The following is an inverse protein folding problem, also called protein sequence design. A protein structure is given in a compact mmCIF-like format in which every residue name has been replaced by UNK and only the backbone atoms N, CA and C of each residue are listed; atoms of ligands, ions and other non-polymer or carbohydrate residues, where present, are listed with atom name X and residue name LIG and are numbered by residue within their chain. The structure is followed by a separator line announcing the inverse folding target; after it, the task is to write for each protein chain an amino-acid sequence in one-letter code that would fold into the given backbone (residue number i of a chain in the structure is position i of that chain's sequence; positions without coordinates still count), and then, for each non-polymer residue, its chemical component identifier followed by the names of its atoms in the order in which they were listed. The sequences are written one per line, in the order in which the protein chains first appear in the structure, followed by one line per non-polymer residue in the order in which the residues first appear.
data_IF_691809939431
#
_entry.id   IF_691809939431
#
_cell.length_a   1.000
_cell.length_b   1.000
_cell.length_c   1.000
_cell.angle_alpha   90.00
_cell.angle_beta   90.00
_cell.angle_gamma   90.00
#
_symmetry.space_group_name_H-M   'P 1'
#
loop_
_entity.id
_entity.type
_entity.pdbx_description
1 polymer ?
#
# COMPACT_ATOMS: atom_id res chain seq x y z
N UNK A 1 15.75 -3.31 -3.50
CA UNK A 1 15.16 -4.38 -3.64
C UNK A 1 14.17 -4.24 -2.18
N UNK A 2 13.38 -4.10 -2.16
CA UNK A 2 11.99 -4.29 -1.31
C UNK A 2 12.52 -4.56 -0.28
N UNK A 3 12.67 -5.32 0.91
CA UNK A 3 12.36 -6.48 1.66
C UNK A 3 11.35 -5.94 3.24
N UNK A 4 10.72 -6.22 3.17
CA UNK A 4 9.34 -6.41 3.90
C UNK A 4 10.16 -6.59 5.52
N UNK A 5 10.53 -7.49 5.85
CA UNK A 5 10.77 -8.28 7.22
C UNK A 5 12.16 -6.76 8.18
N UNK A 6 12.97 -6.30 7.07
CA UNK A 6 12.76 -4.69 7.75
C UNK A 6 11.95 -4.00 8.21
N UNK A 7 10.83 -3.96 7.77
CA UNK A 7 9.55 -2.78 8.47
C UNK A 7 9.64 -3.16 9.85
N UNK A 8 9.75 -2.16 10.64
CA UNK A 8 9.64 -1.81 12.35
C UNK A 8 7.83 -1.35 12.23
N UNK A 9 7.23 -1.22 11.12
CA UNK A 9 6.08 0.13 11.15
C UNK A 9 5.70 0.91 9.93
N UNK A 10 4.64 1.80 10.56
CA UNK A 10 4.31 2.53 9.46
C UNK A 10 4.31 4.53 9.78
N UNK A 11 4.31 4.91 8.71
CA UNK A 11 4.56 6.67 8.94
C UNK A 11 3.44 7.03 8.98
N UNK A 12 2.96 7.88 10.01
CA UNK A 12 2.13 9.00 9.69
C UNK A 12 1.78 9.99 10.47
N UNK A 13 1.37 10.86 9.27
CA UNK A 13 1.39 12.31 10.05
C UNK A 13 0.34 13.29 9.01
N UNK A 14 -0.10 14.23 9.13
CA UNK A 14 -0.84 14.85 8.80
C UNK A 14 -0.80 15.76 7.07
N UNK A 15 0.18 15.25 6.36
CA UNK A 15 0.57 14.53 5.10
C UNK A 15 0.21 13.61 4.48
N UNK A 16 -0.74 12.39 5.62
CA UNK A 16 -0.83 11.30 4.53
C UNK A 16 -1.58 10.71 5.48
N UNK A 17 -2.28 10.98 6.52
CA UNK A 17 -3.05 9.85 7.84
C UNK A 17 -4.40 10.45 7.00
N UNK A 18 -5.02 11.17 6.71
CA UNK A 18 -6.65 11.78 6.31
C UNK A 18 -6.67 11.64 4.74
N UNK A 19 -6.05 11.26 3.75
CA UNK A 19 -6.11 11.65 1.80
C UNK A 19 -6.95 10.76 1.87
N UNK A 20 -6.38 9.41 1.82
CA UNK A 20 -7.06 7.96 1.34
C UNK A 20 -8.80 8.18 1.94
N UNK A 21 -8.93 8.02 2.80
CA UNK A 21 -9.95 8.62 4.38
C UNK A 21 -10.85 9.06 3.40
N UNK A 22 -10.78 10.52 2.89
CA UNK A 22 -11.48 11.41 2.52
C UNK A 22 -11.95 11.28 1.06
N UNK A 23 -10.60 11.16 0.45
CA UNK A 23 -11.10 10.59 -1.35
C UNK A 23 -11.74 9.36 -1.69
N UNK A 24 -11.53 8.41 -1.19
CA UNK A 24 -11.69 6.94 -1.34
C UNK A 24 -12.11 6.09 -0.33
N UNK A 25 -12.67 6.58 0.99
CA UNK A 25 -12.98 6.08 1.62
C UNK A 25 -12.72 4.99 3.06
N UNK A 26 -11.18 4.66 2.58
CA UNK A 26 -10.14 3.89 3.17
C UNK A 26 -9.86 4.62 4.65
N UNK A 27 -9.76 3.56 5.87
CA UNK A 27 -9.58 4.39 6.97
C UNK A 27 -7.59 3.82 6.86
N UNK A 28 -7.21 4.65 7.34
CA UNK A 28 -5.50 4.15 7.90
C UNK A 28 -5.16 2.65 8.05
N UNK A 29 -6.05 2.09 9.41
CA UNK A 29 -5.99 0.98 9.68
C UNK A 29 -6.17 -0.07 8.66
N UNK A 30 -6.96 0.25 7.61
CA UNK A 30 -7.48 -0.85 6.43
C UNK A 30 -5.75 -0.81 5.38
N UNK A 31 -5.61 0.41 5.33
CA UNK A 31 -4.32 -0.07 4.09
C UNK A 31 -2.89 -0.15 4.41
N UNK A 32 -3.42 -0.67 6.17
CA UNK A 32 -2.18 -1.51 6.55
C UNK A 32 -2.19 -2.38 7.11
N UNK A 33 -3.50 -3.07 7.30
CA UNK A 33 -4.02 -4.57 7.02
C UNK A 33 -3.64 -5.44 5.85
N UNK A 34 -3.47 -4.40 4.60
CA UNK A 34 -2.77 -5.74 3.64
C UNK A 34 -1.87 -6.34 3.50
N UNK A 35 -0.46 -5.55 4.42
CA UNK A 35 0.77 -5.62 4.31
C UNK A 35 0.69 -7.01 5.59
N UNK A 36 -0.31 -7.37 6.34
CA UNK A 36 -0.47 -8.37 6.71
C UNK A 36 -1.10 -9.81 6.81
N UNK A 37 -1.70 -9.63 5.20
CA UNK A 37 -2.23 -10.64 4.68
C UNK A 37 -2.04 -11.21 3.69
N UNK A 38 -2.10 -12.03 3.26
CA UNK A 38 -1.72 -12.85 2.08
C UNK A 38 -2.84 -13.66 0.92
N UNK A 39 -2.69 -13.29 -0.68
CA UNK A 39 -1.41 -12.73 -0.90
C UNK A 39 -1.00 -11.32 -1.07
N UNK A 40 -0.32 -10.64 -1.38
CA UNK A 40 0.42 -9.32 -1.33
C UNK A 40 0.98 -9.49 -2.30
N UNK A 41 0.78 -9.06 -3.53
CA UNK A 41 1.41 -8.36 -4.52
C UNK A 41 2.55 -7.28 -4.72
N UNK A 42 3.79 -7.27 -4.96
CA UNK A 42 4.07 -5.57 -4.71
C UNK A 42 4.89 -5.26 -5.91
N UNK A 43 5.06 -4.30 -6.45
CA UNK A 43 5.05 -4.20 -7.88
C UNK A 43 6.50 -2.45 -7.49
N UNK A 44 7.17 -2.02 -8.24
CA UNK A 44 8.01 -0.65 -8.11
C UNK A 44 6.94 0.29 -9.38
N UNK A 45 6.93 1.15 -8.68
CA UNK A 45 6.19 2.22 -9.31
C UNK A 45 6.75 3.53 -10.06
N UNK A 46 7.39 2.50 -11.65
CA UNK A 46 8.97 3.52 -11.75
C UNK A 46 8.22 4.46 -12.49
N UNK A 47 7.27 5.03 -12.71
CA UNK A 47 6.46 6.39 -13.33
C UNK A 47 6.54 7.55 -12.06
N UNK A 48 6.20 7.16 -11.16
CA UNK A 48 5.50 8.28 -10.05
C UNK A 48 6.87 7.96 -9.11
N UNK A 49 8.11 7.29 -9.77
CA UNK A 49 9.30 7.40 -8.52
C UNK A 49 10.76 8.52 -8.67
N UNK A 50 9.75 10.06 -8.56
CA UNK A 50 10.83 11.02 -9.13
C UNK A 50 12.22 11.21 -8.07
N UNK A 51 11.36 11.40 -7.23
CA UNK A 51 12.28 12.19 -6.08
C UNK A 51 12.62 11.13 -4.82
N UNK A 52 12.01 9.74 -5.08
CA UNK A 52 12.11 8.88 -4.32
C UNK A 52 11.04 7.57 -4.18
N UNK A 53 11.67 6.78 -4.42
CA UNK A 53 11.14 5.35 -5.15
C UNK A 53 9.71 5.23 -4.37
N UNK A 54 8.56 4.84 -5.47
CA UNK A 54 7.28 4.38 -4.93
C UNK A 54 7.32 3.21 -5.51
N UNK A 55 6.02 2.30 -4.81
CA UNK A 55 5.83 1.29 -5.09
C UNK A 55 4.33 1.14 -4.45
N UNK A 56 3.56 -0.09 -5.42
CA UNK A 56 2.26 0.08 -5.26
C UNK A 56 2.31 -1.82 -4.65
N UNK A 57 1.07 -1.98 -3.83
CA UNK A 57 1.02 -2.97 -3.11
C UNK A 57 -0.64 -3.39 -3.44
N UNK A 58 -0.76 -4.29 -4.24
CA UNK A 58 -2.39 -5.20 -3.91
C UNK A 58 -2.56 -6.35 -2.68
N UNK A 59 -3.57 -5.68 -2.08
CA UNK A 59 -3.66 -6.72 -1.25
C UNK A 59 -5.00 -6.85 -0.68
N UNK A 60 -5.17 -7.59 0.64
CA UNK A 60 -6.70 -7.27 1.08
C UNK A 60 -6.83 -7.41 2.66
N UNK A 61 -8.01 -6.78 3.26
CA UNK A 61 -7.67 -6.21 4.76
C UNK A 61 -8.30 -7.40 4.68
N UNK A 62 -8.59 -7.13 6.30
CA UNK A 62 -9.32 -8.48 7.16
C UNK A 62 -10.71 -8.37 7.12
N UNK A 63 -11.17 -7.28 6.85
CA UNK A 63 -12.93 -7.27 6.17
C UNK A 63 -12.89 -7.86 4.46
N UNK A 64 -11.59 -8.43 4.22
CA UNK A 64 -11.79 -8.88 2.58
C UNK A 64 -11.77 -7.95 1.41
N UNK A 65 -11.68 -6.56 2.11
CA UNK A 65 -11.71 -5.40 0.93
C UNK A 65 -10.25 -5.35 -0.12
N UNK A 66 -10.83 -5.28 -1.12
CA UNK A 66 -9.33 -5.62 -2.13
C UNK A 66 -8.95 -4.04 -1.86
N UNK A 67 -7.46 -3.73 -1.82
CA UNK A 67 -7.15 -2.35 -1.63
C UNK A 67 -5.43 -2.52 -3.03
N UNK A 68 -5.46 -1.20 -3.65
CA UNK A 68 -4.40 -0.74 -4.05
C UNK A 68 -3.57 0.19 -3.41
N UNK A 69 -2.48 0.30 -2.71
CA UNK A 69 -1.76 0.96 -2.06
C UNK A 69 -0.47 1.54 -2.78
N UNK A 70 -0.43 2.96 -2.65
CA UNK A 70 0.82 3.34 -3.13
C UNK A 70 1.57 3.42 -1.86
N UNK A 71 2.65 3.61 -1.51
CA UNK A 71 3.86 3.85 -0.50
C UNK A 71 5.31 3.78 -1.18
N UNK A 72 5.45 4.79 -0.01
CA UNK A 72 7.62 4.72 -0.08
C UNK A 72 7.95 4.59 1.22
N UNK A 73 8.83 4.01 1.31
CA UNK A 73 9.95 3.76 2.66
C UNK A 73 10.70 4.93 3.12
N UNK A 74 10.27 4.90 4.50
CA UNK A 74 11.48 6.09 5.37
C UNK A 74 12.05 5.46 6.30
N UNK A 75 12.75 6.14 6.78
CA UNK A 75 13.95 5.78 8.04
C UNK A 75 14.78 5.02 7.51
N UNK A 76 15.66 4.82 6.96
CA UNK A 76 16.69 3.79 5.99
C UNK A 76 15.77 2.71 5.77
N UNK A 77 14.08 3.02 5.21
CA UNK A 77 13.39 1.79 4.65
C UNK A 77 13.31 0.62 5.93
N UNK A 78 12.59 1.24 7.01
CA UNK A 78 12.51 0.70 8.09
C UNK A 78 10.72 1.07 8.16
N UNK A 79 10.37 1.93 7.95
CA UNK A 79 8.76 2.22 7.67
C UNK A 79 8.57 2.61 6.33
N UNK A 80 6.87 2.63 6.43
CA UNK A 80 6.20 2.16 5.09
C UNK A 80 5.39 3.88 5.71
N UNK A 81 5.59 4.61 4.31
CA UNK A 81 4.75 5.83 4.47
C UNK A 81 3.64 5.59 3.01
N UNK A 82 2.51 5.31 3.33
CA UNK A 82 1.48 4.86 2.62
C UNK A 82 1.34 6.61 2.24
N UNK A 83 1.07 6.68 0.95
CA UNK A 83 0.44 7.82 0.18
C UNK A 83 -0.68 8.13 -0.38
N UNK A 84 -1.07 6.65 -1.28
CA UNK A 84 -3.01 6.74 -1.02
C UNK A 84 -3.19 5.44 -1.05
N UNK A 85 -3.93 4.74 -1.23
CA UNK A 85 -5.16 3.82 -0.90
C UNK A 85 -7.11 4.03 -1.55
N UNK A 86 -6.66 3.15 -2.32
CA UNK A 86 -8.00 3.41 -2.97
C UNK A 86 -8.51 1.07 -3.13
N UNK A 87 -10.11 1.16 -3.44
CA UNK A 87 -10.59 0.02 -3.94
C UNK A 87 -9.22 -0.33 -5.13
N UNK A 88 -9.08 -1.73 -5.55
CA UNK A 88 -8.84 -2.23 -6.30
C UNK A 88 -9.41 -2.00 -7.79
N UNK A 89 -9.25 -1.34 -8.93
CA UNK A 89 -9.46 -1.52 -10.01
C UNK A 89 -9.76 -2.99 -11.19
N UNK A 90 -10.72 -2.84 -11.82
CA UNK A 90 -11.20 -4.33 -12.40
C UNK A 90 -9.79 -4.98 -12.84
N UNK A 91 -9.00 -4.41 -13.24
CA UNK A 91 -7.86 -5.10 -13.87
C UNK A 91 -6.83 -5.46 -12.84
N UNK A 92 -6.37 -4.74 -12.16
CA UNK A 92 -6.26 -4.94 -10.73
C UNK A 92 -6.57 -6.49 -9.85
N UNK A 93 -7.86 -6.12 -9.87
CA UNK A 93 -8.61 -7.42 -9.22
C UNK A 93 -8.63 -8.76 -10.52
N UNK A 94 -8.21 -8.74 -11.37
CA UNK A 94 -8.40 -9.96 -12.56
C UNK A 94 -6.77 -10.13 -11.89
N UNK A 95 -5.84 -9.55 -11.78
CA UNK A 95 -4.13 -9.45 -11.25
C UNK A 95 -4.01 -10.37 -10.10
N UNK A 96 -4.87 -10.03 -9.24
CA UNK A 96 -4.80 -10.39 -7.93
C UNK A 96 -5.30 -12.04 -7.30
N UNK A 97 -6.40 -12.19 -8.36
CA UNK A 97 -7.46 -13.21 -8.35
C UNK A 97 -6.69 -14.69 -8.73
N UNK A 98 -5.72 -14.14 -9.79
CA UNK A 98 -4.43 -15.01 -10.43
C UNK A 98 -3.34 -15.72 -9.42
N UNK A 99 -2.92 -14.86 -8.30
CA UNK A 99 -1.86 -15.24 -7.22
C UNK A 99 -2.52 -15.87 -6.19
N UNK A 100 -3.52 -16.64 -6.33
CA UNK A 100 -3.94 -17.38 -5.03
C UNK A 100 -3.84 -19.08 -5.85
#
# INVERSE_FOLDING_TARGET
MLNLDLILGFQWNAGNAEKSDQKHDVLPSESEEIFFNDPLLLNHDAKHSQSEPRFLALGITHGRRLLTVVFTLRENNSLIRIISARDQHRKERLVYAKAN
#
